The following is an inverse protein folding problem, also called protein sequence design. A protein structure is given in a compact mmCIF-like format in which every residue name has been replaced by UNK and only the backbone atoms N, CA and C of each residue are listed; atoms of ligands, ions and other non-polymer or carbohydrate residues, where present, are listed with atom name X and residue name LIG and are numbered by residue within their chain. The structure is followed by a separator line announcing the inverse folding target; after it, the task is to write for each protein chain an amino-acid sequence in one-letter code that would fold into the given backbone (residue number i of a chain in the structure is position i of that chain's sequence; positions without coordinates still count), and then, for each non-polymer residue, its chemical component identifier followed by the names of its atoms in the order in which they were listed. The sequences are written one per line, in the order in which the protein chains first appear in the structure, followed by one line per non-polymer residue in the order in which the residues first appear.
data_IF_714714823945
#
_entry.id   IF_714714823945
#
_cell.length_a   1.000
_cell.length_b   1.000
_cell.length_c   1.000
_cell.angle_alpha   90.00
_cell.angle_beta   90.00
_cell.angle_gamma   90.00
#
_symmetry.space_group_name_H-M   'P 1'
#
loop_
_entity.id
_entity.type
_entity.pdbx_description
1 polymer ?
#
# COMPACT_ATOMS: atom_id res chain seq x y z
N UNK A 1 -11.05 2.32 26.21
CA UNK A 1 -10.76 1.11 25.75
C UNK A 1 -10.32 1.59 23.84
N UNK A 2 -11.18 2.35 23.65
CA UNK A 2 -10.93 2.95 22.15
C UNK A 2 -9.60 3.69 22.00
N UNK A 3 -8.92 4.27 22.78
CA UNK A 3 -7.45 4.83 22.44
C UNK A 3 -6.53 3.80 22.81
N UNK A 4 -6.88 2.62 23.36
CA UNK A 4 -5.86 1.66 23.65
C UNK A 4 -5.80 0.55 22.32
N UNK A 5 -7.42 0.89 21.94
CA UNK A 5 -6.94 -0.53 20.25
C UNK A 5 -6.31 0.69 19.37
N UNK A 6 -6.69 1.77 19.01
CA UNK A 6 -5.97 2.92 17.96
C UNK A 6 -4.56 2.93 18.39
N UNK A 7 -4.02 2.70 19.96
CA UNK A 7 -2.76 2.65 19.81
C UNK A 7 -1.99 1.55 19.62
N UNK A 8 -2.71 0.31 19.78
CA UNK A 8 -2.67 -1.55 19.16
C UNK A 8 -2.51 -0.99 17.51
N UNK A 9 -3.20 -0.57 17.05
CA UNK A 9 -3.01 -0.10 15.31
C UNK A 9 -1.69 0.70 15.19
N UNK A 10 -1.37 2.01 15.64
CA UNK A 10 -0.60 2.83 15.69
C UNK A 10 0.83 1.44 15.68
N UNK A 11 0.68 0.58 16.67
CA UNK A 11 2.27 0.20 17.03
C UNK A 11 2.30 -1.23 16.34
N UNK A 12 1.37 -1.19 15.38
CA UNK A 12 1.20 -2.48 13.90
C UNK A 12 0.75 -3.87 14.55
N UNK A 13 -0.09 -3.49 15.41
CA UNK A 13 -0.75 -4.78 16.00
C UNK A 13 -2.21 -5.12 15.76
N UNK A 14 -2.77 -5.11 14.14
CA UNK A 14 -4.17 -4.69 13.77
C UNK A 14 -4.90 -5.39 14.41
N UNK A 15 -4.52 -7.07 14.49
CA UNK A 15 -5.26 -8.18 15.32
C UNK A 15 -5.91 -8.18 16.60
N UNK A 16 -5.01 -7.35 17.28
CA UNK A 16 -5.49 -7.10 18.93
C UNK A 16 -6.46 -5.30 18.84
N UNK A 17 -5.88 -4.65 17.86
CA UNK A 17 -6.54 -3.22 17.71
C UNK A 17 -8.54 -3.48 17.43
N UNK A 18 -8.56 -4.41 15.68
CA UNK A 18 -9.70 -5.18 15.03
C UNK A 18 -10.41 -5.88 16.08
N UNK A 19 -10.44 -6.42 17.14
CA UNK A 19 -10.52 -7.33 18.45
C UNK A 19 -11.48 -6.93 19.42
N UNK A 20 -10.54 -5.65 19.78
CA UNK A 20 -11.14 -4.32 20.32
C UNK A 20 -12.30 -3.83 20.27
N UNK A 21 -12.43 -2.83 18.78
CA UNK A 21 -12.65 -2.16 18.00
C UNK A 21 -14.03 -2.66 17.60
N UNK A 22 -13.95 -4.28 17.16
CA UNK A 22 -15.36 -5.04 17.07
C UNK A 22 -15.76 -5.22 18.20
N UNK A 23 -15.68 -5.29 19.42
CA UNK A 23 -16.09 -5.60 20.72
C UNK A 23 -16.77 -4.09 21.07
N UNK A 24 -16.06 -3.05 21.13
CA UNK A 24 -16.44 -1.58 21.02
C UNK A 24 -18.08 -1.15 20.05
N UNK A 25 -17.41 -1.30 18.70
CA UNK A 25 -18.36 -0.69 17.91
C UNK A 25 -19.86 -1.61 17.29
N UNK A 26 -19.25 -3.02 17.27
CA UNK A 26 -20.22 -3.67 16.87
C UNK A 26 -21.46 -4.06 17.93
N UNK A 27 -22.77 -4.33 17.42
CA UNK A 27 -23.65 -5.17 18.61
C UNK A 27 -24.80 -5.68 17.29
N UNK A 28 -24.58 -7.17 17.87
CA UNK A 28 -25.10 -8.12 17.05
C UNK A 28 -25.02 -7.95 15.45
N UNK A 29 -23.56 -7.91 15.29
CA UNK A 29 -23.19 -7.99 13.68
C UNK A 29 -23.93 -6.31 13.03
N UNK A 30 -24.09 -5.28 13.86
CA UNK A 30 -24.58 -4.40 13.36
C UNK A 30 -23.70 -3.19 13.65
N UNK A 31 -23.31 -2.10 12.98
CA UNK A 31 -22.39 -1.24 12.98
C UNK A 31 -22.73 0.17 14.11
N UNK A 32 -22.35 0.29 14.91
CA UNK A 32 -22.59 1.44 15.65
C UNK A 32 -23.18 3.15 15.00
N UNK A 33 -24.16 3.87 14.96
CA UNK A 33 -24.80 4.16 14.16
C UNK A 33 -24.19 5.88 14.36
N UNK A 34 -23.71 5.98 15.46
CA UNK A 34 -22.91 7.11 15.99
C UNK A 34 -21.79 7.46 15.45
N UNK A 35 -21.19 6.77 15.37
CA UNK A 35 -19.67 7.01 15.08
C UNK A 35 -18.80 7.95 14.20
N UNK A 36 -17.71 8.54 15.05
CA UNK A 36 -16.95 10.03 14.15
C UNK A 36 -16.28 9.25 13.37
N UNK A 37 -15.85 9.73 12.46
CA UNK A 37 -14.91 10.07 10.84
C UNK A 37 -14.14 9.28 11.40
N UNK A 38 -12.90 9.36 12.94
CA UNK A 38 -11.59 9.20 12.96
C UNK A 38 -11.87 7.53 13.36
N UNK A 39 -13.47 7.64 14.59
CA UNK A 39 -13.69 6.03 14.45
C UNK A 39 -13.96 4.86 13.47
N UNK A 40 -14.34 5.40 12.71
CA UNK A 40 -14.62 4.65 11.38
C UNK A 40 -13.69 4.48 10.61
N UNK A 41 -12.62 5.28 10.55
CA UNK A 41 -11.12 4.91 9.84
C UNK A 41 -10.30 3.90 10.85
N UNK A 42 -10.46 4.47 12.28
CA UNK A 42 -10.04 2.96 12.54
C UNK A 42 -10.47 2.13 12.79
N UNK A 43 -11.56 1.91 12.83
CA UNK A 43 -12.08 0.65 12.87
C UNK A 43 -11.86 0.16 11.40
N UNK A 44 -12.38 0.87 10.27
CA UNK A 44 -12.35 0.46 9.30
C UNK A 44 -10.36 -0.10 8.46
N UNK A 45 -9.46 0.96 9.48
CA UNK A 45 -7.83 0.15 9.18
C UNK A 45 -7.60 -1.22 9.89
N UNK A 46 -8.11 -1.15 11.21
CA UNK A 46 -8.17 -2.62 12.06
C UNK A 46 -8.47 -3.69 11.45
N UNK A 47 -9.80 -3.71 10.48
CA UNK A 47 -9.57 -4.73 9.60
C UNK A 47 -8.98 -4.87 8.58
N UNK A 48 -8.61 -3.55 7.42
CA UNK A 48 -8.24 -3.53 6.73
C UNK A 48 -6.61 -4.14 7.13
N UNK A 49 -5.91 -3.62 7.96
CA UNK A 49 -4.72 -4.43 8.65
C UNK A 49 -4.11 -5.53 9.00
N UNK A 50 -5.30 -6.14 9.29
CA UNK A 50 -5.78 -7.72 9.84
C UNK A 50 -5.25 -8.21 8.62
N UNK A 51 -5.65 -7.95 7.29
CA UNK A 51 -6.23 -8.28 6.22
C UNK A 51 -8.01 -9.20 6.52
N UNK A 52 -8.42 -8.42 7.18
CA UNK A 52 -10.21 -9.02 7.07
C UNK A 52 -10.79 -8.34 5.82
N UNK A 53 -10.61 -8.44 4.95
CA UNK A 53 -11.86 -7.33 4.09
C UNK A 53 -12.67 -7.69 3.48
N UNK A 54 -13.58 -8.48 4.17
CA UNK A 54 -14.86 -8.29 4.09
C UNK A 54 -15.44 -7.49 5.59
N UNK A 55 -14.98 -7.66 6.88
CA UNK A 55 -15.34 -6.57 7.83
C UNK A 55 -14.52 -5.05 7.09
N UNK A 56 -13.93 -4.93 6.62
CA UNK A 56 -13.09 -3.67 5.95
C UNK A 56 -14.53 -3.02 4.74
N UNK A 57 -14.63 -4.32 4.21
CA UNK A 57 -16.19 -3.51 3.14
C UNK A 57 -17.17 -3.45 3.51
N UNK A 58 -17.62 -4.41 5.13
CA UNK A 58 -18.64 -4.05 5.88
C UNK A 58 -18.97 -2.52 6.32
N UNK A 59 -17.42 -2.05 6.46
CA UNK A 59 -17.52 -0.73 7.47
C UNK A 59 -17.35 0.19 6.07
N UNK A 60 -16.92 0.03 4.89
CA UNK A 60 -17.28 1.19 3.79
C UNK A 60 -18.29 1.05 3.87
N UNK A 61 -19.70 0.03 3.64
CA UNK A 61 -20.62 -0.09 2.96
C UNK A 61 -21.73 1.00 4.20
N UNK A 62 -21.50 0.67 5.40
CA UNK A 62 -22.32 1.26 6.63
C UNK A 62 -21.42 2.78 6.52
N UNK A 63 -20.56 2.87 6.19
CA UNK A 63 -20.00 4.51 6.23
C UNK A 63 -20.68 5.24 4.58
N UNK A 64 -20.94 4.58 3.59
CA UNK A 64 -21.18 5.55 2.26
C UNK A 64 -23.33 5.00 2.27
N UNK A 65 -23.30 4.19 3.21
CA UNK A 65 -25.10 3.95 2.91
C UNK A 65 -25.65 4.89 4.03
N UNK A 66 -24.79 5.78 5.23
CA UNK A 66 -25.40 6.39 6.50
C UNK A 66 -25.24 7.76 6.09
N UNK A 67 -24.38 8.17 5.48
CA UNK A 67 -23.31 9.24 4.84
C UNK A 67 -24.04 10.10 3.02
N UNK A 68 -24.86 10.73 3.41
CA UNK A 68 -25.23 11.11 2.16
C UNK A 68 -24.01 12.24 1.35
N UNK A 69 -23.95 12.79 0.22
CA UNK A 69 -22.76 13.41 -0.16
C UNK A 69 -22.99 15.09 0.20
N UNK A 70 -24.20 15.38 0.64
CA UNK A 70 -24.58 16.79 1.19
C UNK A 70 -25.05 16.83 2.26
N UNK A 71 -24.98 17.35 3.64
CA UNK A 71 -25.86 17.87 4.81
C UNK A 71 -26.34 18.98 4.45
N UNK A 72 -28.19 18.91 4.91
CA UNK A 72 -28.87 20.18 5.11
C UNK A 72 -28.61 20.67 6.47
N UNK A 73 -28.05 21.30 7.13
CA UNK A 73 -28.40 22.00 8.23
C UNK A 73 -29.79 23.04 8.00
N UNK A 74 -30.35 22.87 9.08
CA UNK A 74 -31.62 23.80 9.44
C UNK A 74 -31.06 25.32 9.48
N UNK A 75 -31.85 26.26 8.72
CA UNK A 75 -31.27 27.39 8.83
C UNK A 75 -30.67 27.71 7.56
N UNK A 76 -29.79 27.02 7.01
CA UNK A 76 -28.63 27.27 6.13
C UNK A 76 -29.46 27.13 4.41
N UNK A 77 -29.71 28.23 3.62
CA UNK A 77 -29.84 27.92 2.25
C UNK A 77 -29.27 26.95 1.14
N UNK A 78 -27.77 26.89 1.88
CA UNK A 78 -26.57 25.94 0.77
C UNK A 78 -26.24 24.65 1.67
N UNK A 79 -26.64 23.84 0.74
CA UNK A 79 -26.20 22.29 1.09
C UNK A 79 -24.49 22.83 1.51
N UNK A 80 -24.20 21.79 2.25
CA UNK A 80 -22.84 21.71 2.64
C UNK A 80 -22.48 20.18 2.43
N UNK A 81 -21.00 20.29 1.52
CA UNK A 81 -20.33 18.63 1.57
C UNK A 81 -20.29 18.06 2.40
N UNK A 82 -20.00 16.38 2.89
CA UNK A 82 -20.10 15.36 3.83
C UNK A 82 -19.01 15.00 3.68
N UNK A 83 -17.74 15.45 4.53
CA UNK A 83 -16.94 14.27 4.38
C UNK A 83 -16.82 13.28 4.95
N UNK A 84 -17.33 12.63 5.62
CA UNK A 84 -17.53 10.92 5.41
C UNK A 84 -18.31 10.08 4.44
N UNK A 85 -18.78 11.31 3.76
CA UNK A 85 -19.47 10.18 2.33
C UNK A 85 -18.27 10.44 1.10
N UNK A 86 -17.23 11.15 1.26
CA UNK A 86 -16.29 11.08 0.85
C UNK A 86 -15.12 9.81 1.19
N UNK A 87 -15.23 9.80 2.61
CA UNK A 87 -13.84 9.42 3.62
C UNK A 87 -14.49 7.43 2.88
N UNK A 88 -15.68 7.11 2.81
CA UNK A 88 -16.59 6.34 2.68
C UNK A 88 -15.93 5.62 1.02
N UNK A 89 -15.85 6.50 0.29
CA UNK A 89 -15.25 6.14 -0.80
C UNK A 89 -14.42 6.43 -0.76
N UNK A 90 -13.15 7.02 -0.18
CA UNK A 90 -12.05 6.64 -0.24
C UNK A 90 -11.14 4.82 0.93
N UNK A 91 -12.46 4.76 1.55
CA UNK A 91 -12.71 3.65 1.78
C UNK A 91 -13.04 2.76 0.67
N UNK A 92 -13.68 2.97 -0.09
CA UNK A 92 -13.72 1.63 -1.17
C UNK A 92 -12.80 1.61 -2.14
N UNK A 93 -11.81 2.42 -2.74
CA UNK A 93 -11.06 2.77 -3.36
C UNK A 93 -10.06 1.55 -2.73
N UNK A 94 -9.63 2.29 -1.13
CA UNK A 94 -8.56 1.43 -0.79
C UNK A 94 -8.65 0.16 -0.45
N UNK A 95 -9.89 -0.70 0.20
CA UNK A 95 -10.20 -1.82 0.83
C UNK A 95 -9.99 -2.53 -1.41
N UNK A 96 -10.81 -2.27 -2.04
CA UNK A 96 -10.45 -2.61 -3.37
C UNK A 96 -8.98 -2.74 -3.44
N UNK A 97 -8.25 -1.59 -3.59
CA UNK A 97 -6.56 -1.62 -3.69
C UNK A 97 -6.23 -3.26 -3.13
N UNK A 98 -6.20 -2.67 -1.74
CA UNK A 98 -5.50 -4.55 -0.90
C UNK A 98 -6.15 -5.79 -0.65
N UNK A 99 -7.46 -5.96 -1.70
CA UNK A 99 -8.47 -6.80 -2.12
C UNK A 99 -7.61 -7.71 -4.16
N UNK A 100 -6.81 -6.91 -3.83
CA UNK A 100 -6.68 -6.70 -5.63
C UNK A 100 -7.57 -6.58 -7.04
N UNK A 101 -8.79 -6.11 -6.50
CA UNK A 101 -9.61 -5.49 -7.36
C UNK A 101 -8.82 -4.00 -7.97
N UNK A 102 -8.11 -4.21 -8.55
CA UNK A 102 -7.14 -2.79 -8.83
C UNK A 102 -8.50 -2.22 -9.74
N UNK A 103 -9.23 -2.55 -10.77
CA UNK A 103 -10.07 -1.75 -12.05
C UNK A 103 -11.23 -1.20 -10.95
N UNK A 104 -11.91 -1.76 -10.12
CA UNK A 104 -12.46 -1.05 -9.22
C UNK A 104 -11.67 0.32 -7.99
N UNK A 105 -10.83 -0.30 -7.77
CA UNK A 105 -9.92 1.22 -6.95
C UNK A 105 -9.38 2.12 -8.08
N UNK A 106 -9.00 1.82 -9.30
CA UNK A 106 -8.60 2.95 -9.48
C UNK A 106 -10.27 3.94 -10.45
N UNK A 107 -11.11 2.83 -10.96
CA UNK A 107 -12.32 3.52 -11.48
C UNK A 107 -12.88 4.53 -9.98
N UNK A 108 -12.59 4.11 -9.18
CA UNK A 108 -13.09 5.06 -7.44
C UNK A 108 -12.34 6.38 -7.58
N UNK A 109 -10.75 5.81 -7.25
CA UNK A 109 -9.98 7.04 -7.20
C UNK A 109 -9.68 8.04 -8.15
N UNK A 110 -9.42 7.48 -9.46
CA UNK A 110 -9.83 8.20 -10.68
C UNK A 110 -11.04 9.46 -10.27
N UNK A 111 -12.15 8.67 -10.16
CA UNK A 111 -13.19 9.53 -10.08
C UNK A 111 -13.32 10.77 -9.22
N UNK A 112 -12.85 10.70 -8.21
CA UNK A 112 -12.53 11.15 -6.53
C UNK A 112 -11.60 12.69 -7.29
N UNK A 113 -10.07 12.33 -7.78
CA UNK A 113 -9.14 13.14 -7.42
C UNK A 113 -9.54 13.52 -9.08
N UNK A 114 -10.37 13.25 -10.35
CA UNK A 114 -10.81 14.46 -11.00
C UNK A 114 -12.20 15.27 -10.92
N UNK A 115 -13.06 14.94 -9.85
CA UNK A 115 -14.16 15.67 -9.66
C UNK A 115 -13.96 16.73 -8.42
N UNK A 116 -12.47 16.40 -7.46
CA UNK A 116 -11.92 17.07 -6.80
C UNK A 116 -10.30 17.39 -6.75
N UNK A 117 -10.12 17.91 -8.24
CA UNK A 117 -9.30 18.18 -8.53
C UNK A 117 -7.79 19.44 -7.73
N UNK A 118 -8.55 20.07 -6.97
CA UNK A 118 -8.16 20.92 -5.84
C UNK A 118 -7.56 20.31 -4.49
N UNK A 119 -8.13 18.90 -4.37
CA UNK A 119 -7.65 17.92 -3.42
C UNK A 119 -6.34 17.40 -3.44
N UNK A 120 -5.22 17.64 -2.76
CA UNK A 120 -4.29 16.68 -3.14
C UNK A 120 -3.72 15.81 -2.53
N UNK A 121 -4.69 15.35 -1.22
CA UNK A 121 -4.80 14.09 -0.89
C UNK A 121 -5.07 12.70 -1.86
N UNK A 122 -6.30 13.44 -2.52
CA UNK A 122 -7.02 12.33 -3.84
C UNK A 122 -6.06 12.15 -4.85
N UNK A 123 -5.36 13.30 -5.20
CA UNK A 123 -4.46 13.04 -6.39
C UNK A 123 -3.43 11.52 -5.93
N UNK A 124 -2.85 11.97 -4.80
CA UNK A 124 -1.86 10.83 -3.94
C UNK A 124 -2.31 9.62 -4.18
N UNK A 125 -3.97 9.43 -2.92
CA UNK A 125 -4.29 8.20 -3.46
C UNK A 125 -4.35 7.67 -4.53
N UNK A 126 -4.95 8.34 -6.03
CA UNK A 126 -5.12 7.91 -7.16
C UNK A 126 -3.85 7.86 -7.74
N UNK A 127 -2.71 8.35 -7.53
CA UNK A 127 -1.25 7.55 -7.79
C UNK A 127 -0.75 6.62 -7.52
N UNK A 128 -1.38 6.15 -6.14
CA UNK A 128 -0.76 4.82 -5.03
C UNK A 128 -1.53 3.87 -5.52
N UNK A 129 -2.68 4.24 -6.60
CA UNK A 129 -3.81 3.13 -7.07
C UNK A 129 -3.12 3.13 -8.25
N UNK A 130 -2.24 4.24 -9.34
CA UNK A 130 -1.46 3.69 -10.33
C UNK A 130 -0.20 2.84 -10.07
N UNK A 131 0.55 3.01 -8.87
CA UNK A 131 1.59 2.20 -8.72
C UNK A 131 1.02 0.89 -8.24
N UNK A 132 -0.22 0.47 -7.85
CA UNK A 132 -0.47 -1.04 -7.32
C UNK A 132 -0.67 -1.11 -8.49
N UNK A 133 -1.24 -0.74 -9.75
CA UNK A 133 -1.19 -0.90 -11.14
C UNK A 133 -0.27 -1.60 -11.87
N UNK A 134 1.25 -0.84 -11.64
CA UNK A 134 2.41 -1.44 -12.43
C UNK A 134 2.47 -0.23 -13.12
N UNK A 135 1.81 0.98 -12.99
CA UNK A 135 2.02 2.01 -14.02
C UNK A 135 2.79 3.08 -13.31
N UNK A 136 4.19 3.21 -13.05
CA UNK A 136 4.20 3.98 -11.64
C UNK A 136 4.73 5.63 -12.81
N UNK A 137 5.36 5.40 -14.23
CA UNK A 137 5.21 6.31 -14.55
C UNK A 137 3.87 7.09 -14.96
N UNK A 138 3.00 6.65 -14.61
CA UNK A 138 1.37 7.36 -15.06
C UNK A 138 1.27 7.85 -13.31
N UNK A 139 1.77 7.42 -12.37
CA UNK A 139 1.72 7.80 -11.03
C UNK A 139 2.58 8.80 -11.02
N UNK A 140 3.80 8.93 -11.24
CA UNK A 140 4.56 10.28 -11.23
C UNK A 140 4.30 11.46 -11.88
N UNK A 141 3.25 11.39 -13.03
CA UNK A 141 2.94 12.11 -13.97
C UNK A 141 1.48 12.72 -12.94
N UNK A 142 1.12 11.96 -11.99
CA UNK A 142 -0.17 12.35 -11.34
C UNK A 142 0.04 13.08 -10.05
N UNK A 143 1.05 12.21 -9.38
CA UNK A 143 1.90 13.54 -8.13
C UNK A 143 2.78 14.45 -8.60
N UNK A 144 3.33 14.54 -10.36
CA UNK A 144 3.56 16.32 -10.34
C UNK A 144 2.45 16.94 -10.60
N UNK A 145 1.36 16.58 -10.77
CA UNK A 145 -0.34 17.60 -10.44
C UNK A 145 -0.58 17.49 -8.65
N UNK A 146 -0.31 17.35 -8.15
CA UNK A 146 -0.17 17.02 -6.95
C UNK A 146 0.61 17.69 -5.90
N UNK A 147 1.91 18.05 -6.59
CA UNK A 147 3.06 18.61 -6.63
C UNK A 147 2.53 20.68 -6.80
N UNK A 148 1.73 20.89 -7.87
CA UNK A 148 1.45 21.99 -7.64
C UNK A 148 0.26 22.86 -6.58
N UNK A 149 -0.10 22.07 -5.45
CA UNK A 149 -0.88 22.20 -4.61
C UNK A 149 -0.19 22.75 -3.12
N UNK A 150 0.51 21.50 -3.04
CA UNK A 150 1.10 21.44 -1.80
C UNK A 150 2.84 21.41 -1.59
N UNK A 151 3.90 21.54 -2.55
CA UNK A 151 5.01 20.92 -2.97
C UNK A 151 5.64 20.38 -1.61
N UNK A 152 5.34 20.23 -0.27
CA UNK A 152 6.65 19.82 0.83
C UNK A 152 5.33 19.29 1.64
N UNK A 153 4.20 18.34 1.24
CA UNK A 153 3.55 17.56 1.74
C UNK A 153 4.51 16.41 2.05
N UNK A 154 4.16 16.01 3.37
CA UNK A 154 5.18 14.80 3.48
C UNK A 154 4.37 13.60 2.75
N UNK A 155 3.12 13.23 2.96
CA UNK A 155 2.62 11.85 2.04
C UNK A 155 2.96 12.36 0.25
N UNK A 156 3.01 13.30 -0.03
CA UNK A 156 3.61 13.36 -1.67
C UNK A 156 4.96 12.94 -1.73
N UNK A 157 5.64 13.47 -0.89
CA UNK A 157 7.32 13.44 -1.45
C UNK A 157 7.47 11.84 -1.00
N UNK A 158 6.75 10.94 -0.38
CA UNK A 158 6.80 9.38 0.58
C UNK A 158 6.42 8.85 -0.80
N UNK A 159 5.13 9.12 -1.50
CA UNK A 159 4.16 8.33 -2.61
C UNK A 159 5.33 9.18 -3.90
N UNK A 160 6.42 9.70 -4.04
CA UNK A 160 7.12 10.45 -5.42
C UNK A 160 8.42 9.75 -4.82
N UNK A 161 8.88 9.16 -3.55
CA UNK A 161 9.87 8.29 -3.21
C UNK A 161 9.58 7.00 -3.95
N UNK A 162 8.72 6.70 -3.55
CA UNK A 162 7.84 5.02 -3.66
C UNK A 162 8.23 4.99 -5.38
N UNK A 163 7.64 5.78 -5.61
CA UNK A 163 7.50 6.03 -7.25
C UNK A 163 8.90 6.10 -7.97
N UNK A 164 9.53 6.63 -7.84
CA UNK A 164 11.29 7.02 -7.77
C UNK A 164 12.22 5.85 -7.61
N UNK A 165 11.64 4.66 -6.45
CA UNK A 165 12.10 3.81 -6.52
C UNK A 165 11.77 2.19 -7.25
N UNK A 166 10.39 2.78 -7.58
CA UNK A 166 9.72 1.61 -8.13
C UNK A 166 10.15 1.83 -9.74
N UNK A 167 10.55 3.07 -10.07
CA UNK A 167 10.85 3.10 -11.49
C UNK A 167 12.44 3.30 -11.62
N UNK A 168 13.53 2.75 -10.30
CA UNK A 168 14.88 2.82 -10.49
C UNK A 168 15.33 4.19 -10.73
N UNK A 169 14.72 4.94 -10.26
CA UNK A 169 15.27 6.54 -9.98
C UNK A 169 15.77 6.79 -8.63
N UNK A 170 17.06 5.76 -8.22
CA UNK A 170 17.69 5.76 -6.92
C UNK A 170 18.06 6.78 -6.34
N UNK A 171 18.99 7.48 -6.95
CA UNK A 171 19.23 8.91 -6.64
C UNK A 171 18.20 9.94 -6.36
N UNK A 172 17.08 10.32 -6.92
CA UNK A 172 16.01 10.89 -6.47
C UNK A 172 15.06 9.84 -5.64
N UNK A 173 14.92 8.92 -5.28
CA UNK A 173 14.21 7.81 -4.15
C UNK A 173 14.96 8.47 -3.27
N UNK A 174 16.53 7.86 -2.74
CA UNK A 174 17.48 8.64 -2.02
C UNK A 174 17.18 9.83 -1.31
N UNK A 175 17.00 11.10 -2.42
CA UNK A 175 17.11 12.46 -1.93
C UNK A 175 15.72 12.71 -1.42
N UNK A 176 15.03 12.27 -1.83
CA UNK A 176 13.24 12.50 -1.03
C UNK A 176 13.53 11.86 0.15
N UNK A 177 13.93 10.92 0.36
CA UNK A 177 13.80 9.69 1.07
C UNK A 177 14.77 10.85 2.46
N UNK A 178 15.53 11.29 2.17
CA UNK A 178 16.34 12.08 2.96
C UNK A 178 15.81 13.44 3.98
N UNK A 179 15.16 13.78 3.10
CA UNK A 179 14.69 15.10 3.28
C UNK A 179 13.52 14.75 4.06
N UNK A 180 11.98 13.69 3.86
CA UNK A 180 11.12 13.00 4.71
C UNK A 180 11.75 12.82 5.89
N UNK A 181 13.06 11.93 6.33
CA UNK A 181 13.61 11.92 7.59
C UNK A 181 13.77 12.63 7.86
N UNK A 182 14.48 13.91 7.58
CA UNK A 182 14.87 14.65 8.76
C UNK A 182 13.58 15.31 8.92
N UNK A 183 12.75 15.67 8.30
CA UNK A 183 11.59 16.44 8.91
C UNK A 183 10.63 15.49 9.73
N UNK A 184 10.24 14.30 9.37
CA UNK A 184 8.89 13.68 10.36
C UNK A 184 9.63 12.14 10.35
N UNK A 185 10.90 12.16 10.82
CA UNK A 185 11.58 10.82 10.98
C UNK A 185 10.68 9.42 11.92
N UNK A 186 9.70 9.91 12.69
CA UNK A 186 8.15 9.12 12.84
C UNK A 186 6.96 9.03 12.50
N UNK A 187 6.83 9.59 11.22
CA UNK A 187 5.85 9.29 10.87
C UNK A 187 5.62 7.73 10.15
N UNK A 188 4.89 6.65 9.84
CA UNK A 188 4.79 5.77 9.73
C UNK A 188 5.09 5.35 8.38
N UNK A 189 4.87 5.91 7.33
CA UNK A 189 4.68 6.29 5.69
C UNK A 189 6.26 6.18 5.36
N UNK A 190 7.47 7.54 6.45
CA UNK A 190 8.44 7.60 6.60
C UNK A 190 9.22 6.39 6.75
N UNK A 191 9.14 6.02 7.92
CA UNK A 191 9.87 4.49 8.02
C UNK A 191 9.61 3.91 7.55
N UNK A 192 8.81 3.33 6.95
CA UNK A 192 8.54 2.11 5.79
C UNK A 192 9.43 2.75 4.57
N UNK A 193 9.26 3.59 4.35
CA UNK A 193 10.26 4.17 3.06
C UNK A 193 11.05 4.38 3.26
N UNK A 194 11.82 5.00 4.76
CA UNK A 194 13.61 4.64 5.02
C UNK A 194 13.85 3.07 5.19
N UNK A 195 13.19 2.24 5.34
CA UNK A 195 13.55 0.70 5.49
C UNK A 195 13.87 0.13 4.30
N UNK A 196 12.74 0.24 2.90
CA UNK A 196 12.84 0.13 1.92
C UNK A 196 14.27 0.62 1.29
N UNK A 197 14.55 1.75 1.27
CA UNK A 197 15.48 2.36 0.47
C UNK A 197 16.81 1.84 1.06
N UNK A 198 16.45 1.77 2.60
CA UNK A 198 17.83 0.96 2.95
C UNK A 198 18.09 -0.68 2.77
N UNK A 199 16.89 -1.06 2.57
CA UNK A 199 17.10 -2.82 1.90
C UNK A 199 17.65 -2.67 0.69
N UNK A 200 17.58 -1.90 -0.23
CA UNK A 200 18.50 -1.74 -1.77
C UNK A 200 19.73 -1.20 -1.17
N UNK A 201 19.97 -0.24 -0.34
CA UNK A 201 21.05 -0.56 0.01
C UNK A 201 22.11 -1.80 0.47
N UNK A 202 21.57 -2.76 1.24
CA UNK A 202 22.19 -4.15 1.49
C UNK A 202 22.63 -5.12 0.66
N UNK A 203 23.57 -5.63 0.87
CA UNK A 203 23.90 -6.90 0.31
C UNK A 203 23.14 -7.96 0.29
N UNK A 204 22.54 -8.98 -1.36
CA UNK A 204 22.02 -9.89 -1.23
C UNK A 204 22.31 -10.97 -2.01
N UNK A 205 22.09 -11.90 -1.09
CA UNK A 205 21.95 -13.43 -1.47
C UNK A 205 20.94 -14.02 -1.66
N UNK A 206 21.12 -14.68 -3.19
CA UNK A 206 20.02 -15.32 -3.84
C UNK A 206 20.67 -16.53 -4.08
N UNK A 207 19.37 -17.92 -3.85
CA UNK A 207 19.36 -19.13 -3.62
C UNK A 207 18.40 -19.37 -4.63
N UNK A 208 18.93 -20.30 -5.69
CA UNK A 208 17.67 -20.48 -6.34
C UNK A 208 18.03 -22.28 -6.37
N UNK A 209 17.24 -23.05 -6.49
CA UNK A 209 17.58 -24.00 -7.20
C UNK A 209 16.04 -25.30 -7.40
N UNK A 210 16.11 -26.14 -8.35
CA UNK A 210 15.32 -27.10 -9.41
C UNK A 210 15.64 -28.73 -9.16
N UNK A 211 14.41 -29.04 -8.92
CA UNK A 211 14.36 -30.84 -9.16
C UNK A 211 13.46 -30.67 -10.44
N UNK A 212 14.15 -31.97 -11.26
CA UNK A 212 13.20 -32.66 -12.56
C UNK A 212 11.96 -33.34 -11.86
N UNK A 213 11.02 -32.96 -12.69
CA UNK A 213 9.94 -33.98 -12.59
C UNK A 213 9.50 -34.80 -13.20
N UNK A 214 9.53 -36.62 -13.12
CA UNK A 214 9.54 -37.58 -14.12
C UNK A 214 8.26 -37.25 -15.49
N UNK A 215 8.58 -37.09 -16.53
CA UNK A 215 7.98 -37.28 -17.69
C UNK A 215 7.95 -38.64 -18.35
N UNK A 216 7.13 -39.07 -18.87
CA UNK A 216 6.58 -40.39 -19.45
C UNK A 216 6.77 -40.53 -20.69
N UNK A 217 8.17 -39.82 -20.96
CA UNK A 217 8.75 -39.84 -22.61
C UNK A 217 9.84 -40.72 -22.73
N UNK A 218 10.11 -41.37 -23.89
CA UNK A 218 10.92 -42.46 -23.78
C UNK A 218 12.28 -42.08 -24.35
N UNK A 219 13.04 -40.33 -23.95
CA UNK A 219 14.00 -39.75 -23.99
C UNK A 219 14.07 -38.45 -22.57
N UNK A 220 13.85 -38.39 -21.59
CA UNK A 220 14.27 -37.67 -20.54
C UNK A 220 15.14 -38.16 -19.37
N UNK A 221 16.10 -37.35 -19.02
CA UNK A 221 16.40 -37.57 -18.58
C UNK A 221 16.22 -37.69 -16.83
N UNK A 222 16.24 -38.30 -15.79
CA UNK A 222 16.10 -38.86 -14.79
C UNK A 222 16.83 -38.54 -13.52
N UNK A 223 15.98 -37.36 -12.45
CA UNK A 223 16.60 -36.79 -11.11
C UNK A 223 17.50 -35.55 -11.48
N UNK A 224 17.26 -34.77 -12.61
CA UNK A 224 18.29 -33.33 -12.61
C UNK A 224 17.83 -32.83 -11.13
N UNK A 225 18.98 -32.43 -10.56
CA UNK A 225 19.03 -31.32 -9.42
C UNK A 225 20.13 -30.36 -9.91
N UNK A 226 18.92 -28.62 -10.19
CA UNK A 226 20.13 -27.70 -10.09
C UNK A 226 20.20 -26.58 -8.95
N UNK A 227 21.37 -26.18 -7.88
CA UNK A 227 21.50 -25.73 -6.93
C UNK A 227 22.63 -24.16 -8.00
N UNK A 228 21.61 -22.80 -7.66
CA UNK A 228 22.15 -22.00 -7.97
C UNK A 228 22.77 -21.03 -6.32
N UNK A 229 24.10 -20.65 -5.85
CA UNK A 229 24.10 -19.45 -5.10
C UNK A 229 24.92 -18.38 -5.95
N UNK A 230 24.29 -17.24 -5.39
CA UNK A 230 24.84 -15.63 -5.83
C UNK A 230 24.88 -14.57 -4.66
N UNK A 231 25.39 -13.88 -4.73
CA UNK A 231 25.89 -13.21 -3.87
C UNK A 231 26.09 -11.28 -4.20
N UNK A 232 25.59 -10.61 -3.71
CA UNK A 232 25.58 -9.29 -4.83
C UNK A 232 26.28 -8.53 -3.12
N UNK A 233 26.90 -7.50 -3.57
CA UNK A 233 27.51 -6.40 -2.93
C UNK A 233 25.95 -5.23 -3.08
N UNK A 234 26.51 -4.36 -1.92
CA UNK A 234 25.65 -3.03 -1.65
C UNK A 234 26.16 -2.06 -3.19
N UNK A 235 24.94 -1.81 -3.10
CA UNK A 235 25.42 -0.62 -4.56
C UNK A 235 26.58 0.34 -4.71
N UNK A 236 27.46 0.37 -5.54
CA UNK A 236 28.14 0.67 -5.96
C UNK A 236 27.55 1.68 -7.00
N UNK A 237 27.43 3.21 -6.74
CA UNK A 237 26.92 4.50 -7.64
C UNK A 237 25.58 4.50 -7.73
N UNK A 238 25.12 3.80 -7.32
CA UNK A 238 23.65 3.15 -7.00
C UNK A 238 23.17 2.09 -7.93
N UNK A 239 23.92 2.37 -8.86
CA UNK A 239 23.53 1.64 -10.52
C UNK A 239 24.07 0.06 -10.28
N UNK A 240 25.18 -0.13 -9.69
CA UNK A 240 26.46 -1.53 -9.97
C UNK A 240 26.19 -2.09 -9.03
N UNK A 241 26.46 -3.62 -8.61
CA UNK A 241 26.84 -4.87 -7.78
C UNK A 241 27.59 -5.35 -8.13
N UNK A 242 28.69 -5.53 -7.46
CA UNK A 242 29.66 -6.72 -8.17
C UNK A 242 28.83 -7.85 -7.55
N UNK A 243 29.21 -9.20 -7.92
CA UNK A 243 28.66 -10.39 -7.74
C UNK A 243 29.58 -11.47 -7.61
N UNK A 244 29.48 -12.96 -7.09
CA UNK A 244 30.08 -14.04 -7.49
C UNK A 244 28.89 -14.87 -6.74
N UNK A 245 29.41 -16.15 -7.68
CA UNK A 245 28.29 -17.21 -7.24
C UNK A 245 28.70 -18.56 -7.41
N UNK A 246 27.96 -19.70 -6.80
CA UNK A 246 28.34 -21.30 -7.20
C UNK A 246 27.17 -21.70 -7.72
N UNK A 247 27.51 -23.16 -8.86
CA UNK A 247 26.12 -23.64 -9.37
C UNK A 247 26.58 -24.95 -9.06
N UNK A 248 25.65 -25.68 -9.04
CA UNK A 248 26.17 -27.26 -8.69
C UNK A 248 24.33 -27.71 -10.01
N UNK A 249 24.91 -28.66 -10.61
CA UNK A 249 24.09 -29.35 -10.72
C UNK A 249 24.38 -30.71 -11.65
N UNK A 250 23.57 -31.66 -11.39
CA UNK A 250 23.98 -33.12 -11.48
C UNK A 250 22.66 -33.56 -12.30
N UNK A 251 22.54 -34.46 -12.88
CA UNK A 251 21.51 -35.56 -13.85
C UNK A 251 21.81 -36.85 -14.46
N UNK A 252 20.77 -37.46 -14.30
CA UNK A 252 21.46 -39.05 -14.80
C UNK A 252 20.69 -39.11 -16.30
N UNK A 253 21.42 -40.03 -16.97
CA UNK A 253 20.81 -40.07 -18.13
C UNK A 253 20.63 -42.25 -18.09
N UNK A 254 19.89 -42.52 -18.79
CA UNK A 254 19.95 -43.88 -18.89
C UNK A 254 20.32 -44.03 -20.30
N UNK A 255 21.63 -44.64 -19.99
CA UNK A 255 21.99 -44.87 -21.51
C UNK A 255 21.56 -46.37 -22.63
#
# INVERSE_FOLDING_TARGET
QYWVASAYLKDHQPKKAQSIMTELFYHKETIAPDLSDEELADLFYSHLESENYPGALTVTQHTINTSPPFLRLMGTPTSIPNDTWLQGHSFLSTVAKYSNDLPQAEMTARELAYNAPGNQGLRIDYASVLQARGWPRAAENELKKAEVIEPRNINLEVEQAWTALTLQEWQQAAVLTHDVVEREPQDPGVVRLKRAVDVHNLAELRIAGSTGIDAEGPDSGKHDVDLTTIVYSPPLKDNWRGFAGFGYADGQFSE
#
